data_IF_964831779018
#
_entry.id   IF_964831779018
#
_cell.length_a   1.000
_cell.length_b   1.000
_cell.length_c   1.000
_cell.angle_alpha   90.00
_cell.angle_beta   90.00
_cell.angle_gamma   90.00
#
_symmetry.space_group_name_H-M   'P 1'
#
loop_
_entity.id
_entity.type
_entity.pdbx_description
1 polymer ?
#
# COMPACT_ATOMS: atom_id res chain seq x y z
N UNK A 1 2.73 -1.89 -21.80
CA UNK A 1 3.39 -0.69 -21.63
C UNK A 1 2.90 0.08 -20.46
N UNK A 2 2.68 0.78 -19.27
CA UNK A 2 1.98 2.36 -19.45
C UNK A 2 2.85 3.26 -19.77
N UNK A 3 2.26 3.73 -20.97
CA UNK A 3 2.35 5.26 -22.17
C UNK A 3 3.34 6.18 -20.93
N UNK A 4 2.23 6.43 -19.70
CA UNK A 4 1.92 7.54 -18.84
C UNK A 4 2.90 7.21 -17.68
N UNK A 5 3.64 6.71 -17.23
CA UNK A 5 4.65 6.44 -16.33
C UNK A 5 6.28 6.81 -16.82
N UNK A 6 6.20 8.16 -16.33
CA UNK A 6 8.01 8.44 -16.39
C UNK A 6 9.18 7.40 -16.00
N UNK A 7 10.26 7.64 -16.27
CA UNK A 7 11.34 6.92 -15.71
C UNK A 7 11.62 7.13 -14.24
N UNK A 8 11.05 8.39 -13.62
CA UNK A 8 11.09 8.75 -12.07
C UNK A 8 9.87 8.65 -11.20
N UNK A 9 9.18 7.13 -12.19
CA UNK A 9 7.71 7.23 -10.89
C UNK A 9 7.63 5.58 -11.10
N UNK A 10 6.79 5.21 -10.43
CA UNK A 10 6.29 3.94 -9.95
C UNK A 10 5.16 3.88 -9.12
N UNK A 11 4.19 3.16 -10.12
CA UNK A 11 3.00 3.24 -10.06
C UNK A 11 2.83 1.88 -9.05
N UNK A 12 2.14 2.39 -7.82
CA UNK A 12 1.67 1.16 -6.73
C UNK A 12 0.07 1.00 -7.04
N UNK A 13 -0.11 -0.20 -7.03
CA UNK A 13 -1.34 -0.51 -7.16
C UNK A 13 -2.56 -1.30 -5.78
N UNK A 14 -3.12 -1.13 -5.43
CA UNK A 14 -3.20 -2.30 -4.13
C UNK A 14 -4.83 -2.50 -4.74
N UNK A 15 -5.30 -3.83 -5.17
CA UNK A 15 -6.01 -4.32 -5.79
C UNK A 15 -7.46 -4.89 -4.85
N UNK A 16 -7.13 -5.74 -4.04
CA UNK A 16 -8.00 -6.25 -3.02
C UNK A 16 -7.56 -7.15 -1.59
N UNK A 17 -8.25 -7.08 -0.98
CA UNK A 17 -7.09 -8.08 0.48
C UNK A 17 -8.41 -9.24 0.60
N UNK A 18 -7.87 -10.32 0.64
CA UNK A 18 -8.83 -11.61 0.69
C UNK A 18 -8.36 -12.11 2.01
N UNK A 19 -9.50 -12.85 2.32
CA UNK A 19 -10.20 -13.19 3.93
C UNK A 19 -9.46 -12.79 5.00
N UNK A 20 -9.10 -11.33 5.17
CA UNK A 20 -8.94 -10.78 6.07
C UNK A 20 -9.02 -10.62 7.40
N UNK A 21 -8.16 -11.48 8.52
CA UNK A 21 -8.61 -11.78 9.75
C UNK A 21 -9.74 -10.23 10.48
N UNK A 22 -10.45 -11.37 11.19
CA UNK A 22 -11.18 -9.98 12.23
C UNK A 22 -10.66 -9.77 13.45
N UNK A 23 -10.08 -8.79 13.72
CA UNK A 23 -10.18 -8.46 15.61
C UNK A 23 -10.84 -9.25 16.48
N UNK A 24 -10.50 -9.68 17.25
CA UNK A 24 -11.32 -10.03 18.44
C UNK A 24 -13.00 -9.24 18.64
N UNK A 25 -14.40 -9.84 18.91
CA UNK A 25 -15.03 -9.52 18.62
C UNK A 25 -16.03 -8.85 17.42
N UNK A 26 -15.13 -8.90 16.67
CA UNK A 26 -16.22 -8.17 15.17
C UNK A 26 -16.31 -9.48 14.08
N UNK A 27 -16.96 -9.29 14.03
CA UNK A 27 -17.37 -10.55 12.82
C UNK A 27 -17.08 -9.96 11.73
N UNK A 28 -16.33 -11.57 10.37
CA UNK A 28 -15.78 -11.33 9.12
C UNK A 28 -16.77 -10.30 8.00
N UNK A 29 -18.00 -10.09 8.14
CA UNK A 29 -18.78 -9.50 7.79
C UNK A 29 -18.65 -7.87 8.00
N UNK A 30 -18.60 -7.98 9.14
CA UNK A 30 -18.35 -6.11 9.51
C UNK A 30 -17.41 -5.35 9.67
N UNK A 31 -16.26 -6.05 9.08
CA UNK A 31 -14.98 -5.77 8.84
C UNK A 31 -15.18 -4.66 7.56
N UNK A 32 -14.78 -3.33 8.24
CA UNK A 32 -14.16 -1.99 7.90
C UNK A 32 -13.06 -1.62 7.50
N UNK A 33 -12.69 -2.27 6.30
CA UNK A 33 -10.94 -2.19 5.93
C UNK A 33 -10.01 -1.03 5.26
N UNK A 34 -9.41 -1.21 5.67
CA UNK A 34 -8.00 0.26 4.59
C UNK A 34 -6.77 -0.21 4.88
N UNK A 35 -6.21 0.18 4.24
CA UNK A 35 -4.42 -0.59 3.98
C UNK A 35 -3.87 0.44 3.77
N UNK A 36 -3.08 0.93 4.96
CA UNK A 36 -1.71 2.36 4.69
C UNK A 36 -0.58 1.35 4.22
N UNK A 37 0.13 2.28 3.22
CA UNK A 37 1.49 1.50 3.00
C UNK A 37 2.79 3.11 3.07
N UNK A 38 4.09 2.29 3.52
CA UNK A 38 5.23 3.09 3.63
C UNK A 38 5.99 2.76 2.82
N UNK A 39 6.62 3.38 2.23
CA UNK A 39 7.60 3.16 1.16
C UNK A 39 8.85 4.35 1.20
N UNK A 40 9.60 3.51 2.48
CA UNK A 40 10.85 4.33 2.74
C UNK A 40 12.21 4.66 1.88
N UNK A 41 11.46 5.66 0.79
CA UNK A 41 12.19 6.10 -0.37
C UNK A 41 12.01 8.29 0.02
N UNK A 42 12.92 8.56 -0.27
CA UNK A 42 14.62 8.15 -0.26
C UNK A 42 15.44 8.06 1.05
N UNK A 43 14.59 8.33 2.01
CA UNK A 43 14.82 7.80 3.52
C UNK A 43 13.61 7.55 4.66
N UNK A 44 13.74 7.39 5.38
CA UNK A 44 13.03 6.91 6.46
C UNK A 44 11.71 8.36 7.15
N UNK A 45 12.91 9.24 6.65
CA UNK A 45 12.04 10.71 7.85
C UNK A 45 11.04 11.45 6.26
N UNK A 46 11.63 10.78 4.60
CA UNK A 46 10.76 11.40 3.95
C UNK A 46 10.42 10.32 3.18
N UNK A 47 10.36 9.09 3.95
CA UNK A 47 9.03 8.16 3.43
C UNK A 47 7.67 8.43 2.88
N UNK A 48 7.43 8.02 1.48
CA UNK A 48 6.45 8.20 0.90
C UNK A 48 5.54 7.25 1.54
N UNK A 49 4.11 7.65 2.39
CA UNK A 49 3.26 7.24 2.67
C UNK A 49 1.53 7.47 2.33
N UNK A 50 0.57 6.96 1.91
CA UNK A 50 -0.52 7.09 2.04
C UNK A 50 -1.22 5.59 2.50
N UNK A 51 -2.59 5.94 2.09
CA UNK A 51 -3.96 4.93 2.59
C UNK A 51 -4.80 4.80 1.53
N UNK A 52 -5.47 3.35 1.74
CA UNK A 52 -6.41 3.41 1.02
C UNK A 52 -7.82 3.67 1.58
N UNK A 53 -8.64 4.37 0.78
CA UNK A 53 -10.27 4.15 1.14
C UNK A 53 -10.87 2.82 2.29
N UNK A 54 -11.49 3.55 2.99
CA UNK A 54 -12.03 2.38 3.65
C UNK A 54 -12.98 1.55 2.92
N UNK A 55 -13.19 0.23 3.00
CA UNK A 55 -14.02 -0.64 2.52
C UNK A 55 -14.80 -1.17 3.66
N UNK A 56 -16.09 -1.30 3.63
CA UNK A 56 -16.79 -1.65 5.05
C UNK A 56 -17.36 -2.93 4.73
N UNK A 57 -17.47 -3.44 5.70
CA UNK A 57 -18.48 -4.97 5.98
C UNK A 57 -18.15 -5.60 5.05
N UNK A 58 -16.82 -6.30 5.00
CA UNK A 58 -16.24 -7.48 4.37
C UNK A 58 -15.37 -8.01 4.95
N UNK A 59 -14.59 -9.27 4.81
CA UNK A 59 -13.49 -9.68 4.68
C UNK A 59 -12.65 -9.68 3.80
N UNK A 60 -12.92 -9.40 1.87
CA UNK A 60 -12.83 -9.21 0.98
C UNK A 60 -13.15 -7.85 0.26
N UNK A 61 -11.96 -6.85 0.97
CA UNK A 61 -12.30 -5.92 0.42
C UNK A 61 -11.28 -5.38 -0.90
N UNK A 62 -12.76 -4.54 -1.82
CA UNK A 62 -12.01 -4.94 -3.25
C UNK A 62 -11.38 -2.88 -3.22
N UNK A 63 -10.18 -2.70 -3.25
CA UNK A 63 -9.89 -1.37 -3.40
C UNK A 63 -9.82 -0.54 -4.45
N UNK A 64 -9.22 -1.05 -5.59
CA UNK A 64 -8.69 -0.57 -6.84
C UNK A 64 -8.23 0.57 -7.10
N UNK A 65 -7.12 1.08 -5.94
CA UNK A 65 -6.49 2.19 -6.09
C UNK A 65 -5.22 2.28 -6.42
N UNK A 66 -4.53 3.19 -7.13
CA UNK A 66 -3.16 3.87 -7.72
C UNK A 66 -2.89 4.55 -6.93
N UNK A 67 -1.34 4.92 -6.59
CA UNK A 67 -0.89 5.58 -6.22
C UNK A 67 0.55 5.95 -6.74
N UNK A 68 1.11 7.12 -7.41
CA UNK A 68 2.03 7.52 -8.37
C UNK A 68 2.99 7.18 -7.20
N UNK A 69 4.31 6.95 -7.25
CA UNK A 69 5.49 6.83 -6.02
C UNK A 69 6.43 7.60 -6.74
N UNK A 70 7.34 8.45 -6.60
CA UNK A 70 8.33 9.25 -6.92
C UNK A 70 10.28 8.53 -6.66
N UNK A 71 10.50 7.91 -7.51
CA UNK A 71 11.47 7.18 -7.42
C UNK A 71 12.90 7.54 -8.17
N UNK A 72 14.15 7.09 -8.07
CA UNK A 72 15.20 7.56 -8.96
C UNK A 72 15.85 6.28 -8.77
N UNK A 73 15.86 5.20 -10.18
CA UNK A 73 16.79 4.31 -10.73
C UNK A 73 18.12 4.28 -10.19
N UNK A 74 18.41 5.19 -10.55
CA UNK A 74 20.09 5.74 -9.99
C UNK A 74 20.73 5.64 -8.52
N UNK A 75 20.03 5.92 -7.89
CA UNK A 75 20.07 6.33 -6.33
C UNK A 75 20.30 4.91 -5.76
N UNK A 76 21.28 4.80 -4.50
CA UNK A 76 21.69 3.50 -3.91
C UNK A 76 20.90 3.16 -2.85
N UNK A 77 20.01 4.15 -2.33
CA UNK A 77 18.70 4.17 -1.67
C UNK A 77 17.94 2.96 -2.10
N UNK A 78 17.11 3.38 -3.14
CA UNK A 78 16.09 3.10 -4.38
C UNK A 78 16.62 1.64 -4.53
N UNK A 79 18.25 1.35 -4.96
CA UNK A 79 18.53 -0.35 -4.67
C UNK A 79 18.08 -0.91 -4.12
N UNK A 80 18.70 -0.89 -2.72
CA UNK A 80 18.66 -1.27 -1.32
C UNK A 80 16.95 -1.55 -1.00
N UNK A 81 15.99 -0.56 -1.47
CA UNK A 81 14.51 -0.87 -0.94
C UNK A 81 13.80 -1.78 -2.33
N UNK A 82 13.96 -2.19 -3.08
CA UNK A 82 13.89 -3.14 -4.06
C UNK A 82 14.35 -4.43 -3.89
N UNK A 83 15.55 -4.10 -3.45
CA UNK A 83 16.66 -5.44 -2.97
C UNK A 83 16.34 -5.66 -1.55
N UNK A 84 16.18 -5.45 -0.93
CA UNK A 84 15.66 -5.90 0.93
C UNK A 84 15.17 -5.45 1.80
N UNK A 85 14.71 -4.45 1.30
CA UNK A 85 13.45 -3.38 2.41
C UNK A 85 11.77 -3.95 1.76
N UNK A 86 11.96 -3.63 1.03
CA UNK A 86 10.51 -3.34 -0.06
C UNK A 86 9.49 -2.42 0.25
N UNK A 87 7.97 -2.45 0.50
CA UNK A 87 6.88 -1.47 0.62
C UNK A 87 6.22 -1.97 1.83
N UNK A 88 6.33 -1.58 2.92
CA UNK A 88 5.48 -1.63 3.72
C UNK A 88 3.62 -1.80 3.84
N UNK A 89 3.13 -2.58 4.08
CA UNK A 89 1.67 -2.58 4.22
C UNK A 89 1.26 -2.82 5.39
N UNK A 90 0.57 -1.64 6.07
CA UNK A 90 -0.09 -2.30 7.08
C UNK A 90 -1.65 -2.60 7.06
N UNK A 91 -2.81 -3.09 7.42
CA UNK A 91 -4.09 -3.69 7.30
C UNK A 91 -4.87 -3.10 8.64
N UNK A 92 -5.94 -2.24 8.38
CA UNK A 92 -6.36 -2.14 9.80
C UNK A 92 -7.99 -1.88 9.57
N UNK A 93 -8.45 -2.19 10.72
CA UNK A 93 -9.95 -2.32 10.74
C UNK A 93 -10.65 -0.73 11.74
N UNK A 94 -11.27 -0.53 10.93
CA UNK A 94 -12.21 0.98 11.28
C UNK A 94 -13.20 0.82 11.96
N UNK A 95 -13.19 0.75 13.53
CA UNK A 95 -14.45 0.48 14.40
C UNK A 95 -14.51 1.40 15.40
#
# INVERSE_FOLDING_TARGET
IFSDISSTEMLLFIVKGINLPAPSGVATHDLDAFIKFEFQYPSTEQAQRNKTTVIKNTNCPEYNQSFMLNINRNHRGFKRIIQTKGIKFEIFHKG
#
